data_IF_508056006635
#
_entry.id   IF_508056006635
#
_cell.length_a   1.000
_cell.length_b   1.000
_cell.length_c   1.000
_cell.angle_alpha   90.00
_cell.angle_beta   90.00
_cell.angle_gamma   90.00
#
_symmetry.space_group_name_H-M   'P 1'
#
loop_
_entity.id
_entity.type
_entity.pdbx_description
1 polymer ?
#
# COMPACT_ATOMS: atom_id res chain seq x y z
N UNK A 1 47.10 32.28 -39.31
CA UNK A 1 47.69 30.75 -39.71
C UNK A 1 48.69 31.30 -38.46
N UNK A 2 48.27 30.06 -37.28
CA UNK A 2 49.32 29.73 -36.20
C UNK A 2 49.36 28.38 -35.47
N UNK A 3 50.06 27.57 -36.50
CA UNK A 3 49.91 26.16 -36.34
C UNK A 3 50.97 26.13 -34.44
N UNK A 4 49.99 24.73 -33.52
CA UNK A 4 50.60 24.49 -32.75
C UNK A 4 50.79 23.20 -32.51
N UNK A 5 52.12 22.74 -32.35
CA UNK A 5 52.93 21.32 -32.03
C UNK A 5 52.08 20.24 -31.65
N UNK A 6 51.62 19.26 -32.14
CA UNK A 6 51.78 17.66 -31.37
C UNK A 6 52.27 17.41 -30.29
N UNK A 7 52.81 17.46 -29.08
CA UNK A 7 53.60 16.79 -28.27
C UNK A 7 52.98 15.59 -27.94
N UNK A 8 53.85 14.33 -27.87
CA UNK A 8 53.63 13.06 -28.00
C UNK A 8 53.49 12.45 -26.54
N UNK A 9 52.64 11.62 -25.93
CA UNK A 9 53.42 10.46 -24.96
C UNK A 9 53.38 10.48 -23.91
N UNK A 10 51.88 10.42 -22.98
CA UNK A 10 51.93 9.77 -21.90
C UNK A 10 51.06 8.36 -21.64
N UNK A 11 51.60 7.60 -21.07
CA UNK A 11 50.86 6.13 -20.61
C UNK A 11 50.18 6.28 -20.00
N UNK A 12 48.81 5.74 -19.63
CA UNK A 12 48.08 5.39 -18.62
C UNK A 12 48.93 4.70 -17.58
N UNK A 13 49.20 5.73 -16.04
CA UNK A 13 49.45 4.69 -15.47
C UNK A 13 48.87 3.69 -15.07
N UNK A 14 49.29 2.43 -13.99
CA UNK A 14 48.48 1.32 -13.79
C UNK A 14 47.83 1.62 -12.66
N UNK A 15 46.21 1.21 -12.83
CA UNK A 15 45.84 1.41 -11.58
C UNK A 15 45.77 0.86 -10.22
N UNK A 16 46.30 1.03 -9.08
CA UNK A 16 46.27 0.53 -8.24
C UNK A 16 45.24 -0.19 -7.25
N UNK A 17 45.36 -1.54 -7.25
CA UNK A 17 44.25 -2.10 -6.57
C UNK A 17 43.62 -1.53 -5.29
N UNK A 18 41.80 -1.19 -5.64
CA UNK A 18 41.26 -0.86 -4.51
C UNK A 18 41.13 -1.21 -3.29
N UNK A 19 41.87 -0.94 -2.48
CA UNK A 19 42.14 -1.52 -1.21
C UNK A 19 41.23 -0.93 -0.18
N UNK A 20 39.74 -0.86 -0.86
CA UNK A 20 38.79 -0.64 0.03
C UNK A 20 37.80 -1.66 0.19
N UNK A 21 38.50 -2.89 -0.77
CA UNK A 21 37.16 -4.25 -0.43
C UNK A 21 37.50 -4.90 0.56
N UNK A 22 38.36 -4.69 1.51
CA UNK A 22 38.98 -5.10 2.64
C UNK A 22 38.42 -4.20 4.08
N UNK A 23 37.96 -3.37 3.65
CA UNK A 23 37.36 -2.45 5.06
C UNK A 23 36.70 -2.97 6.00
N UNK A 24 36.42 -3.46 6.56
CA UNK A 24 35.48 -3.99 7.79
C UNK A 24 34.58 -2.95 8.47
N UNK A 25 34.75 -1.53 7.92
CA UNK A 25 33.44 -0.66 7.91
C UNK A 25 32.63 -0.80 6.72
N UNK A 26 33.14 -1.54 5.55
CA UNK A 26 32.51 -2.13 4.35
C UNK A 26 31.81 -3.25 4.32
N UNK A 27 31.91 -4.17 5.34
CA UNK A 27 30.67 -5.20 5.61
C UNK A 27 29.50 -4.24 5.06
N UNK A 28 29.50 -5.55 3.49
CA UNK A 28 28.18 -4.83 2.90
C UNK A 28 26.79 -4.97 4.14
N UNK A 29 25.86 -4.26 4.12
CA UNK A 29 24.95 -4.32 4.84
C UNK A 29 23.88 -5.82 4.74
N UNK A 30 24.13 -6.75 5.16
CA UNK A 30 23.89 -7.80 5.07
C UNK A 30 21.98 -7.35 5.57
N UNK A 31 21.54 -7.58 4.67
CA UNK A 31 19.38 -7.36 5.12
C UNK A 31 19.35 -8.44 6.30
N UNK A 32 19.28 -7.52 7.53
CA UNK A 32 19.21 -8.29 8.81
C UNK A 32 17.41 -8.52 8.17
N UNK A 33 17.45 -9.62 8.16
CA UNK A 33 15.91 -10.64 8.04
C UNK A 33 15.49 -10.24 9.20
N UNK A 34 14.30 -10.16 9.24
CA UNK A 34 13.57 -9.74 10.82
C UNK A 34 13.79 -10.92 11.71
N UNK A 35 13.79 -11.27 12.65
CA UNK A 35 14.15 -12.54 13.48
C UNK A 35 12.95 -13.04 14.33
N UNK A 36 11.58 -12.43 13.26
CA UNK A 36 10.13 -13.14 13.79
C UNK A 36 9.62 -12.68 12.69
N UNK A 37 7.99 -13.41 13.02
CA UNK A 37 7.00 -13.19 11.69
C UNK A 37 7.21 -11.40 11.61
N UNK A 38 6.70 -11.01 10.04
CA UNK A 38 6.29 -10.10 9.43
C UNK A 38 4.60 -9.67 10.35
N UNK A 39 5.12 -8.14 10.72
CA UNK A 39 3.84 -7.84 11.42
C UNK A 39 2.85 -7.00 10.21
N UNK A 40 1.69 -6.92 9.75
CA UNK A 40 1.09 -6.03 9.41
C UNK A 40 -0.36 -5.98 10.25
N UNK A 41 -0.55 -4.56 10.16
CA UNK A 41 -1.41 -4.01 10.86
C UNK A 41 -2.77 -3.34 10.02
N UNK A 42 -4.02 -4.08 10.50
CA UNK A 42 -5.48 -3.18 9.37
C UNK A 42 -5.64 -2.49 10.21
N UNK A 43 -5.84 -1.05 9.73
CA UNK A 43 -6.45 0.17 10.11
C UNK A 43 -8.38 0.08 9.79
N UNK A 44 -8.98 -0.06 10.46
CA UNK A 44 -10.32 -0.13 9.82
C UNK A 44 -11.04 1.16 10.46
N UNK A 45 -11.58 1.94 9.73
CA UNK A 45 -12.18 3.19 10.28
C UNK A 45 -14.07 2.93 9.97
N UNK A 46 -14.27 1.53 10.10
CA UNK A 46 -15.98 1.33 10.32
C UNK A 46 -16.75 1.97 11.48
N UNK A 47 -17.79 2.09 10.68
CA UNK A 47 -18.07 2.70 12.03
C UNK A 47 -19.44 2.04 12.41
N UNK A 48 -20.34 0.98 11.53
CA UNK A 48 -21.49 0.32 11.76
C UNK A 48 -21.26 -0.98 12.57
N UNK A 49 -21.72 -1.88 13.12
CA UNK A 49 -21.97 -3.14 13.71
C UNK A 49 -23.10 -4.22 12.85
N UNK A 50 -23.23 -4.99 11.92
CA UNK A 50 -22.26 -5.59 10.92
C UNK A 50 -21.25 -4.08 10.53
N UNK A 51 -20.09 -3.57 10.00
CA UNK A 51 -19.47 -2.85 8.98
C UNK A 51 -19.05 -3.69 7.82
N UNK A 52 -19.51 -3.38 6.08
CA UNK A 52 -18.48 -3.61 5.00
C UNK A 52 -16.87 -2.95 5.02
N UNK A 53 -16.95 -2.18 5.89
CA UNK A 53 -15.31 -1.85 5.74
C UNK A 53 -14.67 -2.46 6.52
N UNK A 54 -14.70 -3.08 7.69
CA UNK A 54 -14.32 -3.81 8.27
C UNK A 54 -13.87 -5.34 7.82
N UNK A 55 -15.28 -5.84 7.01
CA UNK A 55 -15.81 -6.88 6.37
C UNK A 55 -14.36 -6.76 5.13
N UNK A 56 -14.33 -5.89 4.32
CA UNK A 56 -12.90 -5.83 3.48
C UNK A 56 -11.64 -5.51 3.99
N UNK A 57 -11.58 -4.83 5.23
CA UNK A 57 -10.39 -5.40 5.80
C UNK A 57 -10.10 -6.44 6.52
N UNK A 58 -10.81 -7.48 6.96
CA UNK A 58 -10.42 -8.65 6.83
C UNK A 58 -10.16 -9.45 6.00
N UNK A 59 -10.79 -9.09 4.57
CA UNK A 59 -10.44 -9.61 3.19
C UNK A 59 -8.87 -9.28 2.96
N UNK A 60 -8.77 -7.89 2.58
CA UNK A 60 -7.70 -7.67 2.45
C UNK A 60 -6.16 -8.41 3.56
N UNK A 61 -6.22 -8.46 4.89
CA UNK A 61 -5.28 -8.95 5.34
C UNK A 61 -5.19 -10.50 5.50
N UNK A 62 -6.52 -11.45 5.58
CA UNK A 62 -6.59 -12.78 4.72
C UNK A 62 -6.03 -12.90 3.24
N UNK A 63 -5.87 -11.91 2.50
CA UNK A 63 -5.04 -12.15 1.11
C UNK A 63 -3.87 -11.91 1.51
N UNK A 64 -3.41 -11.09 1.99
CA UNK A 64 -1.62 -10.53 2.46
C UNK A 64 -1.42 -11.62 3.02
N UNK A 65 -1.68 -12.68 4.05
CA UNK A 65 -1.72 -13.74 5.11
C UNK A 65 -1.58 -14.93 4.15
N UNK A 66 -2.34 -14.85 3.48
CA UNK A 66 -2.50 -16.16 2.34
C UNK A 66 -0.88 -15.97 1.44
N UNK A 67 -1.20 -15.36 0.45
CA UNK A 67 0.18 -14.18 -0.30
C UNK A 67 1.58 -14.72 0.11
N UNK A 68 1.90 -14.17 1.24
CA UNK A 68 2.89 -14.19 2.00
C UNK A 68 3.15 -15.46 2.90
N UNK A 69 2.22 -16.70 3.05
CA UNK A 69 2.51 -17.78 3.58
C UNK A 69 3.05 -18.60 2.57
N UNK A 70 2.12 -18.01 1.43
CA UNK A 70 2.71 -19.18 -0.15
C UNK A 70 4.11 -18.83 -0.76
N UNK A 71 4.88 -17.78 0.34
CA UNK A 71 5.99 -17.43 0.01
C UNK A 71 7.32 -17.76 1.42
N UNK A 72 6.26 -18.76 2.06
CA UNK A 72 6.92 -19.04 3.24
C UNK A 72 7.24 -18.49 4.41
N UNK A 73 6.72 -17.02 4.52
CA UNK A 73 6.95 -15.95 5.36
C UNK A 73 6.10 -15.94 6.21
N UNK A 74 6.58 -16.09 7.83
CA UNK A 74 5.42 -15.99 9.00
C UNK A 74 5.13 -14.62 8.67
N UNK A 75 3.85 -14.54 9.11
CA UNK A 75 3.02 -13.15 8.82
C UNK A 75 2.12 -13.05 10.48
N UNK A 76 2.15 -12.06 11.29
CA UNK A 76 0.95 -11.76 12.04
C UNK A 76 -0.02 -10.74 11.42
N UNK A 77 -1.40 -10.34 11.32
CA UNK A 77 -2.13 -9.88 10.74
C UNK A 77 -2.71 -9.39 11.81
N UNK A 78 -2.55 -8.24 12.39
CA UNK A 78 -3.55 -7.76 13.55
C UNK A 78 -4.84 -6.48 13.24
N UNK A 79 -5.87 -6.14 13.56
CA UNK A 79 -7.08 -5.09 13.51
C UNK A 79 -7.02 -4.53 14.52
N UNK A 80 -6.60 -2.97 14.25
CA UNK A 80 -7.32 -1.72 15.01
C UNK A 80 -8.81 -1.43 14.27
N UNK A 81 -9.37 -0.89 15.16
CA UNK A 81 -11.06 -0.57 14.84
C UNK A 81 -10.89 0.71 15.83
N UNK A 82 -10.87 1.76 14.52
CA UNK A 82 -10.66 2.96 14.84
C UNK A 82 -12.30 3.67 15.97
N UNK A 83 -13.57 3.18 15.57
CA UNK A 83 -15.01 3.35 16.14
C UNK A 83 -14.43 2.87 17.92
N UNK A 84 -13.50 2.26 18.08
CA UNK A 84 -13.09 1.65 19.52
C UNK A 84 -12.86 2.85 20.26
N UNK A 85 -11.69 3.57 19.36
CA UNK A 85 -10.75 4.43 19.87
C UNK A 85 -11.39 6.06 19.41
N UNK A 86 -12.63 6.08 19.06
CA UNK A 86 -12.98 7.60 18.57
C UNK A 86 -12.68 8.44 19.83
N UNK A 87 -13.22 8.14 21.02
CA UNK A 87 -13.28 8.67 22.08
C UNK A 87 -11.54 9.45 22.56
N UNK A 88 -11.05 8.55 22.83
CA UNK A 88 -9.44 8.25 22.90
C UNK A 88 -9.06 9.41 21.82
N UNK A 89 -9.26 9.32 20.43
CA UNK A 89 -8.48 10.44 19.74
C UNK A 89 -9.17 12.22 19.83
N UNK A 90 -10.17 11.90 19.97
CA UNK A 90 -10.72 13.28 20.44
C UNK A 90 -10.84 13.93 21.29
N UNK A 91 -10.13 12.97 22.97
CA UNK A 91 -9.48 13.71 23.71
C UNK A 91 -7.99 13.93 23.86
N UNK A 92 -7.11 13.21 22.91
CA UNK A 92 -6.11 12.97 22.57
C UNK A 92 -6.01 15.20 21.76
N UNK A 93 -6.84 15.41 20.73
CA UNK A 93 -6.86 16.47 20.41
C UNK A 93 -7.05 18.16 21.46
N UNK A 94 -7.86 17.97 22.30
CA UNK A 94 -7.66 18.79 23.59
C UNK A 94 -6.96 18.31 24.87
N UNK A 95 -6.22 17.20 24.87
CA UNK A 95 -5.22 17.04 26.08
C UNK A 95 -4.02 17.05 25.41
N UNK A 96 -3.48 16.83 24.39
CA UNK A 96 -2.25 16.88 23.35
C UNK A 96 -1.17 16.19 23.49
N UNK A 97 -1.86 14.74 24.27
CA UNK A 97 -1.11 13.60 24.08
C UNK A 97 -2.28 12.29 24.10
N UNK A 98 -1.61 11.27 23.79
CA UNK A 98 -2.29 9.91 23.73
C UNK A 98 -2.79 9.61 24.84
N UNK A 99 -3.95 8.98 25.26
CA UNK A 99 -4.17 8.32 26.31
C UNK A 99 -3.62 6.25 25.93
N UNK A 100 -3.54 5.76 27.20
CA UNK A 100 -2.86 4.58 26.72
C UNK A 100 -3.37 3.53 25.88
N UNK A 101 -4.53 3.79 25.72
CA UNK A 101 -5.37 2.67 24.36
C UNK A 101 -4.88 3.46 22.95
N UNK A 102 -5.36 4.82 22.71
CA UNK A 102 -4.64 5.45 21.57
C UNK A 102 -3.16 5.12 21.50
N UNK A 103 -2.24 5.36 22.52
CA UNK A 103 -0.84 4.75 22.09
C UNK A 103 -1.12 3.51 22.05
N UNK A 104 -1.39 2.38 22.71
CA UNK A 104 -1.03 1.26 22.18
C UNK A 104 -1.57 1.14 20.50
N UNK A 105 -2.74 1.46 19.74
CA UNK A 105 -2.49 1.24 18.69
C UNK A 105 -1.58 2.09 17.82
N UNK A 106 -1.50 3.47 18.17
CA UNK A 106 -0.31 3.80 16.97
C UNK A 106 0.88 3.42 17.67
N UNK A 107 1.59 2.87 18.73
CA UNK A 107 2.83 1.61 18.90
C UNK A 107 2.55 0.65 17.34
N UNK A 108 1.41 0.21 17.75
CA UNK A 108 1.19 -0.86 16.35
C UNK A 108 1.24 -0.89 14.89
N UNK A 109 0.79 0.68 14.71
CA UNK A 109 1.03 0.90 13.50
C UNK A 109 2.01 1.39 13.13
N UNK A 110 3.36 2.15 14.19
CA UNK A 110 4.28 2.51 14.04
C UNK A 110 5.28 1.22 14.13
N UNK A 111 5.14 0.16 14.53
CA UNK A 111 6.23 -0.94 14.95
C UNK A 111 5.69 -2.11 13.47
N UNK A 112 4.71 -1.69 12.81
CA UNK A 112 4.48 -2.87 11.95
C UNK A 112 5.26 -2.80 10.54
N UNK A 113 5.50 -3.70 9.85
CA UNK A 113 6.06 -3.83 9.05
C UNK A 113 5.23 -3.65 7.20
N UNK A 114 4.20 -3.76 7.38
CA UNK A 114 3.41 -2.79 6.69
C UNK A 114 1.87 -2.49 7.28
N UNK A 115 1.21 -1.60 6.78
CA UNK A 115 -0.25 -1.07 7.02
C UNK A 115 -1.46 -0.88 6.11
N UNK A 116 -2.40 -2.26 6.04
CA UNK A 116 -3.44 -1.82 5.48
C UNK A 116 -4.79 -0.84 5.95
N UNK A 117 -4.76 -0.07 5.24
CA UNK A 117 -5.90 1.27 5.74
C UNK A 117 -7.21 1.47 5.04
N UNK A 118 -8.57 1.04 5.72
CA UNK A 118 -9.42 1.15 5.04
C UNK A 118 -10.20 1.77 6.15
N UNK A 119 -11.27 2.66 4.80
CA UNK A 119 -12.30 3.68 5.21
C UNK A 119 -13.41 3.71 4.46
N UNK A 120 -14.73 4.19 5.34
CA UNK A 120 -15.45 3.98 4.27
C UNK A 120 -15.67 6.09 3.56
N UNK A 121 -16.07 5.81 2.79
CA UNK A 121 -16.11 7.11 1.77
C UNK A 121 -17.56 7.92 2.02
N UNK A 122 -17.52 9.30 3.18
CA UNK A 122 -18.86 9.69 3.69
C UNK A 122 -18.27 11.19 2.92
N UNK A 123 -19.26 11.90 2.99
CA UNK A 123 -19.39 13.33 1.76
C UNK A 123 -18.13 13.82 0.85
N UNK A 124 -17.64 12.27 0.17
CA UNK A 124 -16.57 12.39 -1.29
C UNK A 124 -15.74 12.11 -0.65
N UNK A 125 -15.29 11.82 0.71
CA UNK A 125 -13.70 11.27 0.60
C UNK A 125 -13.47 10.50 2.57
N UNK A 126 -13.04 10.29 2.49
CA UNK A 126 -12.03 9.33 3.61
C UNK A 126 -12.71 9.78 4.69
N UNK A 127 -13.95 8.72 5.68
CA UNK A 127 -13.99 9.55 6.64
C UNK A 127 -13.39 10.32 8.09
N UNK A 128 -13.65 11.15 8.50
CA UNK A 128 -13.11 12.25 9.91
C UNK A 128 -12.58 11.83 10.09
N UNK A 129 -13.43 10.10 11.21
CA UNK A 129 -12.21 9.24 12.44
C UNK A 129 -11.10 8.93 11.53
N UNK A 130 -10.96 8.63 10.32
CA UNK A 130 -9.96 8.16 9.88
C UNK A 130 -8.78 9.25 9.51
N UNK A 131 -9.49 10.11 9.06
CA UNK A 131 -8.08 11.53 8.73
C UNK A 131 -7.38 11.85 10.58
N UNK A 132 -8.48 11.55 12.03
CA UNK A 132 -8.07 12.35 12.91
C UNK A 132 -7.02 10.53 13.53
N UNK A 133 -7.22 10.10 13.23
CA UNK A 133 -6.20 8.88 13.69
C UNK A 133 -4.69 9.50 12.91
N UNK A 134 -4.81 9.34 11.75
CA UNK A 134 -3.86 9.76 10.87
C UNK A 134 -3.05 11.19 11.58
N UNK A 135 -3.83 11.72 11.65
CA UNK A 135 -3.76 13.36 12.24
C UNK A 135 -3.04 13.33 13.91
N UNK A 136 -2.53 12.24 14.61
CA UNK A 136 -2.03 12.20 15.70
C UNK A 136 -0.72 11.22 15.72
N UNK A 137 -0.44 10.43 14.20
CA UNK A 137 0.65 9.83 14.07
C UNK A 137 1.30 11.02 14.23
N UNK A 138 3.21 10.34 14.55
CA UNK A 138 4.01 11.28 14.25
C UNK A 138 4.49 11.40 12.98
N UNK A 139 4.70 12.24 11.81
CA UNK A 139 4.62 12.55 10.68
C UNK A 139 5.94 11.28 10.13
N UNK A 140 7.06 11.09 11.02
CA UNK A 140 7.87 10.09 10.31
C UNK A 140 7.82 8.49 10.15
N UNK A 141 6.28 8.41 10.91
CA UNK A 141 5.87 7.35 11.81
C UNK A 141 5.54 6.21 10.56
N UNK A 142 5.45 6.75 9.36
CA UNK A 142 4.93 5.78 8.24
C UNK A 142 6.03 5.49 6.85
N UNK A 143 7.33 6.96 7.11
CA UNK A 143 8.11 6.67 6.40
C UNK A 143 9.32 5.52 5.66
N UNK A 144 8.88 5.16 4.26
CA UNK A 144 8.93 4.11 3.48
C UNK A 144 8.27 2.75 3.49
N UNK A 145 7.36 3.10 4.35
CA UNK A 145 6.64 1.87 5.21
C UNK A 145 5.56 1.52 4.18
N UNK A 146 5.56 0.01 3.52
CA UNK A 146 4.48 -0.59 2.62
C UNK A 146 3.08 -0.37 2.75
N UNK A 147 2.17 0.36 2.18
CA UNK A 147 0.71 0.80 2.43
C UNK A 147 -0.45 -0.06 1.53
N UNK A 148 -1.26 -0.32 1.93
CA UNK A 148 -2.41 -1.02 0.72
C UNK A 148 -3.54 -0.09 1.57
N UNK A 149 -4.03 0.91 0.33
CA UNK A 149 -5.25 1.81 0.73
C UNK A 149 -6.38 0.94 -0.22
N UNK A 150 -7.84 1.12 0.86
CA UNK A 150 -8.43 0.81 0.21
C UNK A 150 -10.25 1.44 1.14
N UNK A 151 -11.03 1.35 0.54
CA UNK A 151 -12.09 1.76 0.78
C UNK A 151 -13.70 1.18 0.75
N UNK A 152 -14.49 1.69 1.38
CA UNK A 152 -15.91 1.68 1.00
C UNK A 152 -16.73 2.95 0.51
N UNK A 153 -18.01 2.24 -0.44
CA UNK A 153 -18.98 3.36 -0.39
C UNK A 153 -20.20 2.83 -1.10
N UNK A 154 -21.01 3.40 -0.89
CA UNK A 154 -22.60 3.00 -1.66
C UNK A 154 -22.80 2.92 -2.52
N UNK A 155 -21.60 3.48 -3.77
CA UNK A 155 -21.78 3.29 -5.44
C UNK A 155 -20.46 3.77 -5.65
N UNK A 156 -20.25 3.40 -6.75
CA UNK A 156 -18.88 3.23 -7.21
C UNK A 156 -17.92 4.57 -8.17
N UNK A 157 -19.18 5.39 -8.04
CA UNK A 157 -18.72 6.56 -8.14
C UNK A 157 -17.69 7.50 -7.46
N UNK A 158 -17.32 6.83 -6.02
CA UNK A 158 -16.76 7.43 -5.39
C UNK A 158 -15.15 6.83 -5.15
N UNK A 159 -15.09 5.89 -6.01
CA UNK A 159 -14.02 4.95 -6.46
C UNK A 159 -12.21 6.48 -6.47
N UNK A 160 -12.73 7.13 -7.25
CA UNK A 160 -11.88 8.36 -7.10
C UNK A 160 -11.23 8.64 -6.33
N UNK A 161 -11.58 8.66 -4.60
CA UNK A 161 -11.11 8.81 -3.27
C UNK A 161 -10.04 8.61 -3.21
N UNK A 162 -10.03 7.40 -3.56
CA UNK A 162 -9.07 6.52 -3.43
C UNK A 162 -7.86 7.44 -4.06
N UNK A 163 -8.00 7.92 -5.22
CA UNK A 163 -6.40 8.31 -5.82
C UNK A 163 -6.56 9.84 -5.51
N UNK A 164 -6.98 10.63 -5.50
CA UNK A 164 -6.98 11.99 -4.85
C UNK A 164 -7.23 12.50 -3.71
N UNK A 165 -7.99 11.20 -2.45
CA UNK A 165 -7.79 11.72 -1.21
C UNK A 165 -6.76 11.08 -0.59
N UNK A 166 -7.11 9.33 -0.43
CA UNK A 166 -6.47 8.26 0.22
C UNK A 166 -5.20 8.16 -0.57
N UNK A 167 -4.38 8.40 -1.51
CA UNK A 167 -3.12 8.27 -1.88
C UNK A 167 -2.54 9.78 -1.61
N UNK A 168 -2.54 10.57 -1.65
CA UNK A 168 -1.87 12.04 -1.42
C UNK A 168 -1.70 12.15 0.10
N UNK A 169 -2.74 11.51 1.27
CA UNK A 169 -2.64 11.43 2.69
C UNK A 169 -1.48 10.55 2.76
N UNK A 170 -1.03 9.51 2.19
CA UNK A 170 -0.17 8.39 2.77
C UNK A 170 1.37 9.13 1.70
N UNK A 171 1.07 9.37 0.82
CA UNK A 171 2.17 10.07 -0.11
C UNK A 171 2.91 11.37 0.87
N UNK A 172 2.36 11.85 1.55
CA UNK A 172 2.44 13.29 2.36
C UNK A 172 3.14 12.51 3.52
N UNK A 173 2.65 11.25 4.19
CA UNK A 173 3.27 10.40 5.26
C UNK A 173 4.34 9.74 5.00
N UNK A 174 4.51 9.87 3.51
CA UNK A 174 6.09 9.23 2.92
C UNK A 174 6.06 7.44 2.77
N UNK A 175 5.10 7.41 3.01
CA UNK A 175 4.74 5.69 3.03
C UNK A 175 4.66 5.27 1.43
N UNK A 176 4.98 3.99 1.06
CA UNK A 176 5.22 3.18 -0.04
C UNK A 176 3.64 2.78 -0.56
N UNK A 177 3.14 3.24 -1.14
CA UNK A 177 1.46 3.02 -1.22
C UNK A 177 1.50 2.00 -2.48
N UNK A 178 1.21 0.78 -2.81
CA UNK A 178 1.00 0.03 -3.19
C UNK A 178 -0.17 0.47 -4.76
N UNK A 179 0.38 0.23 -5.99
CA UNK A 179 -0.09 0.82 -6.96
C UNK A 179 -1.94 0.60 -6.99
N UNK A 180 -2.25 -1.05 -7.00
CA UNK A 180 -3.65 -1.08 -6.83
C UNK A 180 -4.09 -0.76 -5.28
N UNK A 181 -4.86 -0.05 -5.50
CA UNK A 181 -6.06 0.67 -4.69
C UNK A 181 -7.62 -0.37 -4.71
N UNK A 182 -7.74 -0.55 -3.63
CA UNK A 182 -9.08 -1.45 -3.42
C UNK A 182 -10.45 -0.61 -2.97
N UNK A 183 -11.49 -0.42 -3.91
CA UNK A 183 -12.58 0.60 -3.54
C UNK A 183 -13.64 -0.95 -3.95
N UNK A 184 -14.37 -0.84 -2.64
CA UNK A 184 -15.94 -2.01 -2.50
C UNK A 184 -17.35 -1.21 -2.27
N UNK A 185 -17.69 -1.35 -3.55
CA UNK A 185 -19.43 -0.49 -3.54
C UNK A 185 -20.38 -1.69 -3.11
N UNK A 186 -21.50 -0.67 -2.82
CA UNK A 186 -22.31 -2.03 -2.12
C UNK A 186 -22.90 -3.15 -3.35
N UNK A 187 -23.08 -2.64 -4.50
CA UNK A 187 -22.85 -3.55 -5.55
C UNK A 187 -21.84 -5.11 -5.52
N UNK A 188 -20.66 -4.71 -5.30
CA UNK A 188 -19.61 -5.33 -5.37
C UNK A 188 -20.17 -6.78 -4.60
N UNK A 189 -21.04 -6.53 -3.39
CA UNK A 189 -21.05 -7.16 -2.22
C UNK A 189 -22.32 -8.54 -2.80
N UNK A 190 -22.70 -8.64 -3.85
CA UNK A 190 -24.16 -9.35 -4.85
C UNK A 190 -23.02 -10.18 -5.57
N UNK A 191 -22.10 -9.50 -6.54
CA UNK A 191 -21.12 -10.29 -7.35
C UNK A 191 -19.44 -9.83 -6.79
N UNK A 192 -19.11 -10.75 -5.98
CA UNK A 192 -17.73 -10.60 -5.54
C UNK A 192 -16.51 -10.77 -6.24
N UNK A 193 -16.71 -11.43 -7.67
CA UNK A 193 -15.52 -11.47 -8.20
C UNK A 193 -14.60 -10.61 -8.67
N UNK A 194 -15.16 -9.47 -9.23
CA UNK A 194 -14.50 -8.34 -9.73
C UNK A 194 -13.75 -7.35 -8.45
N UNK A 195 -14.44 -8.26 -7.32
CA UNK A 195 -13.74 -7.27 -6.22
C UNK A 195 -12.94 -8.17 -5.33
N UNK A 196 -12.61 -9.31 -5.97
CA UNK A 196 -11.83 -10.83 -5.28
C UNK A 196 -10.49 -10.16 -6.07
N UNK A 197 -10.85 -10.26 -7.33
CA UNK A 197 -9.70 -10.06 -8.20
C UNK A 197 -8.71 -8.79 -7.40
N UNK A 198 -9.46 -7.39 -7.23
CA UNK A 198 -8.87 -6.34 -7.28
C UNK A 198 -7.93 -6.58 -5.83
N UNK A 199 -8.80 -7.49 -4.63
CA UNK A 199 -7.92 -7.84 -3.37
C UNK A 199 -7.06 -8.79 -3.91
N UNK A 200 -6.62 -9.48 -4.54
CA UNK A 200 -5.87 -10.54 -4.73
C UNK A 200 -4.43 -9.70 -5.40
N UNK A 201 -4.85 -8.86 -6.21
CA UNK A 201 -3.91 -8.22 -7.17
C UNK A 201 -3.19 -7.14 -6.19
N UNK A 202 -3.85 -6.35 -4.74
CA UNK A 202 -3.38 -5.54 -4.20
C UNK A 202 -2.60 -6.20 -3.35
N UNK A 203 -3.30 -7.25 -2.51
CA UNK A 203 -2.54 -8.45 -1.87
C UNK A 203 -0.60 -8.82 -2.26
N UNK A 204 -0.91 -9.14 -3.50
CA UNK A 204 0.36 -9.79 -4.25
C UNK A 204 1.11 -8.73 -4.00
N UNK A 205 0.94 -7.18 -4.60
CA UNK A 205 1.98 -6.16 -4.81
C UNK A 205 2.65 -5.97 -3.02
N UNK A 206 1.33 -6.18 -2.02
CA UNK A 206 2.00 -5.78 -0.82
C UNK A 206 3.03 -6.80 -0.14
N UNK A 207 2.65 -8.08 -0.66
CA UNK A 207 3.15 -9.19 -0.32
C UNK A 207 4.84 -9.27 -1.26
N UNK A 208 5.30 -9.05 -2.36
CA UNK A 208 5.80 -8.57 -3.26
C UNK A 208 6.82 -7.42 -2.43
N UNK A 209 6.40 -6.37 -2.05
CA UNK A 209 7.29 -5.40 -1.24
C UNK A 209 7.70 -5.55 0.06
N UNK A 210 6.77 -6.50 0.46
CA UNK A 210 7.22 -7.42 2.11
C UNK A 210 8.52 -8.60 1.85
N UNK A 211 8.55 -8.64 0.66
CA UNK A 211 9.62 -10.16 0.19
C UNK A 211 10.67 -9.57 -0.21
N UNK A 212 10.68 -8.47 -0.82
CA UNK A 212 11.67 -7.64 -1.44
C UNK A 212 11.30 -8.49 -3.35
N UNK A 213 10.73 -8.92 -3.35
CA UNK A 213 10.31 -9.43 -4.95
C UNK A 213 9.88 -8.73 -5.37
N UNK A 214 9.47 -7.51 -4.82
CA UNK A 214 8.96 -6.74 -6.37
C UNK A 214 9.68 -6.18 -7.08
N UNK A 215 11.01 -6.24 -7.49
CA UNK A 215 12.02 -6.17 -8.72
C UNK A 215 11.27 -7.14 -9.93
N UNK A 216 10.92 -8.13 -9.52
CA UNK A 216 10.20 -9.36 -10.30
C UNK A 216 9.12 -9.54 -11.01
N UNK A 217 8.94 -8.51 -11.72
CA UNK A 217 7.67 -8.26 -12.49
C UNK A 217 7.25 -9.92 -12.86
N UNK A 218 5.86 -10.35 -12.26
CA UNK A 218 5.39 -11.82 -12.71
C UNK A 218 4.75 -11.08 -14.01
N UNK A 219 4.70 -11.89 -15.39
CA UNK A 219 4.31 -11.76 -16.41
C UNK A 219 2.72 -11.76 -16.06
N UNK A 220 2.07 -10.30 -16.68
CA UNK A 220 0.63 -10.24 -16.79
C UNK A 220 0.15 -11.64 -17.16
N UNK A 221 -0.60 -12.08 -16.12
CA UNK A 221 -1.86 -12.81 -16.31
C UNK A 221 -2.67 -11.96 -17.58
N UNK A 222 -3.10 -12.68 -18.86
CA UNK A 222 -3.57 -12.12 -19.58
C UNK A 222 -4.71 -11.54 -18.84
N UNK A 223 -5.38 -10.28 -19.35
CA UNK A 223 -6.37 -9.62 -18.44
C UNK A 223 -7.73 -10.31 -19.55
N UNK A 224 -8.11 -10.82 -18.72
CA UNK A 224 -9.65 -11.33 -19.88
C UNK A 224 -10.59 -10.54 -20.02
N UNK A 225 -10.15 -9.54 -20.21
CA UNK A 225 -10.91 -8.04 -20.70
C UNK A 225 -10.38 -7.83 -21.96
N UNK A 226 -9.26 -8.14 -22.61
CA UNK A 226 -8.18 -7.59 -23.60
C UNK A 226 -9.04 -8.65 -25.06
N UNK A 227 -10.34 -9.47 -24.51
CA UNK A 227 -11.11 -9.84 -25.89
C UNK A 227 -11.88 -8.70 -26.14
N UNK A 228 -11.19 -7.12 -26.74
CA UNK A 228 -11.69 -6.23 -27.26
C UNK A 228 -12.35 -6.45 -28.49
N UNK A 229 -13.49 -6.62 -28.33
CA UNK A 229 -14.68 -6.34 -29.40
C UNK A 229 -13.92 -5.48 -30.29
N UNK A 230 -14.13 -5.56 -31.72
CA UNK A 230 -13.31 -4.37 -32.36
C UNK A 230 -14.80 -3.18 -32.22
N UNK A 231 -14.40 -2.29 -32.47
CA UNK A 231 -15.71 -0.88 -32.32
C UNK A 231 -16.24 -1.10 -33.19
N UNK A 232 -16.09 -1.59 -34.49
CA UNK A 232 -16.98 -1.30 -35.73
C UNK A 232 -17.83 -2.56 -35.30
N UNK A 233 -17.65 -3.71 -34.67
CA UNK A 233 -18.39 -4.95 -34.56
C UNK A 233 -19.63 -4.56 -33.60
N UNK A 234 -19.40 -3.64 -32.23
CA UNK A 234 -19.92 -3.38 -31.37
C UNK A 234 -21.05 -2.06 -32.08
N UNK A 235 -20.57 -1.62 -32.95
CA UNK A 235 -21.68 -0.82 -33.57
C UNK A 235 -22.49 -1.20 -34.24
N UNK A 236 -21.56 -2.12 -34.92
CA UNK A 236 -22.66 -3.13 -35.89
C UNK A 236 -23.81 -3.63 -35.08
N UNK A 237 -23.62 -3.93 -34.03
CA UNK A 237 -24.42 -5.15 -33.18
C UNK A 237 -25.58 -3.65 -32.77
N UNK A 238 -25.84 -2.61 -32.90
CA UNK A 238 -26.13 -0.84 -32.42
C UNK A 238 -26.99 -0.78 -33.63
N UNK A 239 -26.96 -1.36 -34.45
CA UNK A 239 -27.82 -1.20 -35.22
C UNK A 239 -28.77 -1.52 -35.53
N UNK A 240 -30.26 -1.08 -35.29
CA UNK A 240 -31.84 -1.49 -35.22
C UNK A 240 -32.13 -2.16 -36.36
N UNK A 241 -32.03 -3.00 -36.88
CA UNK A 241 -33.40 -3.73 -38.40
C UNK A 241 -34.37 -3.33 -38.36
N UNK A 242 -34.17 -1.79 -39.23
CA UNK A 242 -35.75 -1.32 -39.90
C UNK A 242 -36.39 -2.41 -40.43
#
# INVERSE_FOLDING_TARGET
VTEFPLQSGDRPAAEAPDDRANDPRYSANEPVSPSGPLRVVVVSAGLSVPSSTRLLADRLGEAVARDLGAAEVPVRVEAVELRDLANDIAQNFTAGFPGPKLTAALDQVTGADAVIAVTPIFTASYSGLFKSFFDVLDQEALTGKPVLIAATGGTARHSLALEHALRPLFAYLRAVVVPTAVYAASEDWGNTDGLNRRIDRAAAELAALLTGSGGRRAAPAGDPLEEVVPFAEQLAALRVQE
#
